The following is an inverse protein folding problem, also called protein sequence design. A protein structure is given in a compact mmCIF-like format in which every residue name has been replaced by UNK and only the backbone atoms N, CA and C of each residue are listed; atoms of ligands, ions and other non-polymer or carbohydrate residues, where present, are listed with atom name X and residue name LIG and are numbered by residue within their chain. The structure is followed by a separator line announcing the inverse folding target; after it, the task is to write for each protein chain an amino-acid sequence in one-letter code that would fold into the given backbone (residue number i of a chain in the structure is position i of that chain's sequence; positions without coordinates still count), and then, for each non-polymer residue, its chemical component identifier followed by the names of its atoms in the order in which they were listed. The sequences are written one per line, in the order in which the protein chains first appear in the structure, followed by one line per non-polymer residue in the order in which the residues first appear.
data_IF_544140639426
#
_entry.id   IF_544140639426
#
_cell.length_a   1.000
_cell.length_b   1.000
_cell.length_c   1.000
_cell.angle_alpha   90.00
_cell.angle_beta   90.00
_cell.angle_gamma   90.00
#
_symmetry.space_group_name_H-M   'P 1'
#
loop_
_entity.id
_entity.type
_entity.pdbx_description
1 polymer ?
#
# COMPACT_ATOMS: atom_id res chain seq x y z
N UNK A 1 -19.63 -49.12 -9.53
CA UNK A 1 -18.13 -48.43 -8.96
C UNK A 1 -18.34 -46.46 -8.83
N UNK A 2 -18.15 -46.44 -7.28
CA UNK A 2 -18.57 -45.17 -7.13
C UNK A 2 -17.01 -44.72 -6.74
N UNK A 3 -16.67 -43.85 -7.66
CA UNK A 3 -15.66 -43.19 -7.63
C UNK A 3 -15.44 -41.95 -6.56
N UNK A 4 -14.35 -42.22 -5.43
CA UNK A 4 -14.31 -41.11 -4.22
C UNK A 4 -13.81 -40.16 -4.63
N UNK A 5 -14.35 -39.29 -4.70
CA UNK A 5 -13.05 -37.96 -4.70
C UNK A 5 -12.43 -37.76 -3.79
N UNK A 6 -11.08 -37.10 -4.58
CA UNK A 6 -10.15 -36.44 -3.45
C UNK A 6 -10.31 -35.75 -2.31
N UNK A 7 -10.42 -36.15 -0.78
CA UNK A 7 -10.18 -34.92 0.32
C UNK A 7 -9.39 -33.75 -0.03
N UNK A 8 -9.87 -32.19 -0.37
CA UNK A 8 -8.69 -31.74 -0.17
C UNK A 8 -8.04 -31.08 0.99
N UNK A 9 -6.80 -31.18 1.17
CA UNK A 9 -6.03 -30.58 2.16
C UNK A 9 -6.63 -29.25 3.16
N UNK A 10 -7.05 -29.56 4.18
CA UNK A 10 -7.24 -28.25 5.16
C UNK A 10 -6.48 -26.98 4.94
N UNK A 11 -5.44 -27.04 4.30
CA UNK A 11 -4.55 -25.74 4.33
C UNK A 11 -4.80 -25.46 2.46
N UNK A 12 -5.26 -25.87 1.69
CA UNK A 12 -6.10 -25.11 0.69
C UNK A 12 -7.57 -24.24 1.17
N UNK A 13 -8.11 -24.79 2.02
CA UNK A 13 -9.22 -24.10 1.85
C UNK A 13 -9.18 -22.64 2.81
N UNK A 14 -7.86 -22.61 3.37
CA UNK A 14 -8.00 -21.30 3.83
C UNK A 14 -7.47 -20.16 2.98
N UNK A 15 -6.66 -20.33 1.85
CA UNK A 15 -5.88 -19.71 0.52
C UNK A 15 -7.26 -18.93 0.10
N UNK A 16 -8.42 -20.16 -0.30
CA UNK A 16 -9.59 -20.05 -1.34
C UNK A 16 -10.59 -18.94 -0.81
N UNK A 17 -10.76 -19.19 0.90
CA UNK A 17 -11.74 -17.96 1.11
C UNK A 17 -11.29 -16.12 1.38
N UNK A 18 -10.55 -16.01 0.49
CA UNK A 18 -10.26 -14.74 0.70
C UNK A 18 -10.67 -13.66 -0.84
N UNK A 19 -10.87 -14.77 -1.59
CA UNK A 19 -11.45 -13.36 -2.73
C UNK A 19 -12.81 -13.61 -2.98
N UNK A 20 -13.73 -13.78 -2.14
CA UNK A 20 -15.49 -13.44 -2.20
C UNK A 20 -15.16 -12.38 -1.25
N UNK A 21 -15.66 -11.31 -2.36
CA UNK A 21 -16.22 -10.11 -1.77
C UNK A 21 -17.83 -9.92 -2.00
N UNK A 22 -18.47 -10.05 -0.84
CA UNK A 22 -19.84 -9.78 -1.22
C UNK A 22 -20.15 -8.60 -2.16
N UNK A 23 -21.43 -8.62 -2.90
CA UNK A 23 -21.85 -7.62 -3.25
C UNK A 23 -22.67 -6.21 -2.44
N UNK A 24 -21.52 -5.16 -2.73
CA UNK A 24 -22.22 -3.77 -1.56
C UNK A 24 -21.15 -4.13 -0.65
N UNK A 25 -19.91 -4.64 -0.39
CA UNK A 25 -18.27 -4.46 0.30
C UNK A 25 -17.89 -3.35 -0.36
N UNK A 26 -17.44 -2.32 0.55
CA UNK A 26 -17.11 -0.97 0.15
C UNK A 26 -16.06 -1.06 0.65
N UNK A 27 -14.70 -0.68 0.06
CA UNK A 27 -13.24 -0.12 -0.23
C UNK A 27 -12.93 0.47 1.34
N UNK A 28 -12.39 0.51 2.45
CA UNK A 28 -12.11 0.68 3.30
C UNK A 28 -11.51 2.69 3.59
N UNK A 29 -10.51 2.57 2.54
CA UNK A 29 -10.09 3.51 2.36
C UNK A 29 -9.10 3.34 0.49
N UNK A 30 -8.87 4.73 0.47
CA UNK A 30 -8.42 5.10 -1.00
C UNK A 30 -6.45 5.26 -1.00
N UNK A 31 -5.59 4.13 -1.68
CA UNK A 31 -4.80 4.18 -1.66
C UNK A 31 -4.11 5.26 -2.52
N UNK A 32 -2.74 5.36 -2.51
CA UNK A 32 -1.74 5.98 -3.63
C UNK A 32 -0.56 5.15 -3.63
N UNK A 33 0.05 4.40 -4.79
CA UNK A 33 1.23 3.91 -4.98
C UNK A 33 2.09 5.03 -5.73
N UNK A 34 3.79 4.85 -5.24
CA UNK A 34 4.63 5.29 -6.02
C UNK A 34 5.50 4.39 -5.48
N UNK A 35 5.73 3.76 -6.94
CA UNK A 35 5.98 2.16 -7.04
C UNK A 35 6.95 2.48 -9.18
N UNK A 36 8.38 2.01 -9.11
CA UNK A 36 8.70 2.68 -10.32
C UNK A 36 8.33 1.05 -10.83
N UNK A 37 8.69 0.06 -10.33
CA UNK A 37 8.37 -1.66 -10.99
C UNK A 37 7.23 -1.73 -11.42
N UNK A 38 7.00 -2.35 -12.69
CA UNK A 38 5.47 -2.44 -12.96
C UNK A 38 4.87 -3.69 -12.58
N UNK A 39 6.01 -4.73 -12.18
CA UNK A 39 5.53 -5.84 -12.18
C UNK A 39 5.62 -6.12 -10.04
N UNK A 40 5.97 -5.33 -9.09
CA UNK A 40 6.07 -5.06 -8.19
C UNK A 40 4.10 -4.11 -7.91
N UNK A 41 4.23 -3.01 -8.67
CA UNK A 41 2.90 -2.24 -8.65
C UNK A 41 1.98 -3.30 -8.46
N UNK A 42 1.91 -3.77 -9.93
CA UNK A 42 0.66 -4.84 -10.09
C UNK A 42 1.11 -5.74 -8.75
N UNK A 43 1.37 -6.46 -8.04
CA UNK A 43 1.71 -7.16 -7.21
C UNK A 43 1.02 -6.85 -5.61
N UNK A 44 1.75 -5.06 -5.64
CA UNK A 44 0.97 -4.34 -4.50
C UNK A 44 -0.75 -3.88 -4.71
N UNK A 45 -0.57 -3.51 -5.75
CA UNK A 45 -2.47 -3.53 -6.28
C UNK A 45 -3.08 -4.59 -6.05
N UNK A 46 -3.06 -5.67 -6.57
CA UNK A 46 -3.64 -7.23 -5.95
C UNK A 46 -3.54 -7.69 -4.57
N UNK A 47 -1.75 -7.18 -4.04
CA UNK A 47 -2.28 -7.81 -2.29
C UNK A 47 -3.14 -6.57 -1.76
N UNK A 48 -3.07 -5.12 -1.53
CA UNK A 48 -3.83 -3.74 -1.15
C UNK A 48 -5.36 -4.15 -1.65
N UNK A 49 -5.95 -4.43 -2.69
CA UNK A 49 -7.68 -5.07 -3.01
C UNK A 49 -7.91 -5.88 -2.34
N UNK A 50 -7.22 -7.36 -2.63
CA UNK A 50 -7.53 -8.45 -1.98
C UNK A 50 -7.07 -8.31 -0.63
N UNK A 51 -6.51 -8.26 0.28
CA UNK A 51 -5.92 -8.25 1.40
C UNK A 51 -6.48 -7.12 2.67
N UNK A 52 -6.18 -5.70 1.57
CA UNK A 52 -5.86 -4.84 2.60
C UNK A 52 -7.24 -4.21 2.25
N UNK A 53 -8.38 -4.57 1.47
CA UNK A 53 -9.53 -3.67 1.73
C UNK A 53 -8.77 -2.12 1.33
N UNK A 54 -8.32 -2.08 0.35
CA UNK A 54 -7.78 -0.34 0.09
C UNK A 54 -7.83 -0.30 -1.75
N UNK A 55 -8.54 0.89 -2.10
CA UNK A 55 -8.53 1.19 -3.39
C UNK A 55 -7.65 1.29 -4.14
N UNK A 56 -6.80 1.04 -5.03
CA UNK A 56 -5.83 2.04 -5.61
C UNK A 56 -6.47 2.99 -6.17
N UNK A 57 -6.05 4.16 -6.27
CA UNK A 57 -6.91 5.12 -6.62
C UNK A 57 -5.95 5.78 -8.01
N UNK A 58 -4.59 5.63 -8.01
CA UNK A 58 -3.82 5.78 -8.86
C UNK A 58 -2.44 5.59 -8.62
N UNK A 59 -1.42 5.52 -9.63
CA UNK A 59 0.07 5.38 -9.14
C UNK A 59 1.16 6.30 -9.78
N UNK A 60 2.50 6.45 -9.60
CA UNK A 60 3.38 6.87 -10.15
C UNK A 60 4.61 5.92 -10.44
N UNK A 61 5.78 6.33 -10.90
CA UNK A 61 6.96 5.98 -11.01
C UNK A 61 7.81 6.81 -10.99
N UNK A 62 7.46 8.26 -10.86
CA UNK A 62 8.37 9.23 -10.61
C UNK A 62 8.48 10.12 -9.42
N UNK A 63 8.86 10.54 -9.01
CA UNK A 63 8.98 11.90 -7.58
C UNK A 63 8.18 12.74 -8.37
N UNK A 64 8.51 13.34 -8.94
CA UNK A 64 7.33 14.52 -9.83
C UNK A 64 6.10 13.95 -10.11
N UNK A 65 5.61 13.34 -10.98
CA UNK A 65 5.00 12.79 -11.12
C UNK A 65 3.77 12.69 -9.94
N UNK A 66 4.64 11.88 -8.45
CA UNK A 66 4.08 11.69 -7.38
C UNK A 66 3.62 13.02 -7.23
N UNK A 67 4.34 13.96 -6.42
CA UNK A 67 4.03 15.31 -5.74
C UNK A 67 2.95 15.61 -6.69
N UNK A 68 3.36 15.85 -8.24
CA UNK A 68 2.10 16.59 -8.78
C UNK A 68 0.84 15.85 -8.51
N UNK A 69 0.77 14.75 -8.59
CA UNK A 69 -0.87 14.19 -8.36
C UNK A 69 -1.03 14.49 -6.78
N UNK A 70 -0.51 14.45 -5.54
CA UNK A 70 -0.85 14.48 -4.33
C UNK A 70 -1.20 15.83 -4.15
N UNK A 71 -0.44 17.08 -5.51
CA UNK A 71 -0.59 18.49 -5.30
C UNK A 71 -2.60 19.15 -5.57
N UNK A 72 -2.67 17.56 -6.83
CA UNK A 72 -4.31 17.75 -7.63
C UNK A 72 -5.38 17.51 -6.67
N UNK A 73 -4.86 16.28 -5.89
CA UNK A 73 -6.17 15.54 -5.21
C UNK A 73 -5.28 15.50 -3.69
N UNK A 74 -5.76 16.65 -3.19
CA UNK A 74 -5.08 16.89 -1.70
C UNK A 74 -6.61 16.19 -0.85
N UNK A 75 -7.28 15.87 -1.43
CA UNK A 75 -8.60 15.00 -0.45
C UNK A 75 -8.95 13.38 -1.03
N UNK A 76 -7.92 13.03 -2.13
CA UNK A 76 -8.26 12.09 -2.64
C UNK A 76 -7.62 11.00 -2.28
N UNK A 77 -7.11 10.75 -1.01
CA UNK A 77 -6.04 9.61 -0.82
C UNK A 77 -6.26 9.58 0.63
N UNK A 78 -6.03 7.87 1.45
CA UNK A 78 -5.75 8.09 2.93
C UNK A 78 -4.77 7.30 3.09
N UNK A 79 -4.50 6.60 2.02
CA UNK A 79 -3.09 6.25 2.23
C UNK A 79 -2.01 6.32 1.55
N UNK A 80 -0.74 7.04 1.36
CA UNK A 80 0.40 6.68 0.38
C UNK A 80 1.69 6.01 0.59
N UNK A 81 1.77 5.00 -0.51
CA UNK A 81 2.41 4.12 0.38
C UNK A 81 4.17 4.64 -0.76
N UNK A 82 5.01 5.00 -0.65
CA UNK A 82 6.44 5.16 -1.66
C UNK A 82 7.32 4.41 -1.24
N UNK A 83 8.09 3.82 -2.36
CA UNK A 83 9.06 3.74 -2.62
C UNK A 83 10.24 4.32 -2.65
N UNK A 84 11.37 4.48 -1.81
CA UNK A 84 12.68 5.31 -1.99
C UNK A 84 13.22 5.23 -3.51
N UNK A 85 13.46 4.14 -4.05
CA UNK A 85 14.03 4.42 -5.40
C UNK A 85 13.00 4.15 -6.54
N UNK A 86 12.68 5.20 -7.47
CA UNK A 86 11.95 5.72 -8.12
C UNK A 86 12.59 6.04 -9.79
N UNK A 87 12.22 5.53 -10.98
CA UNK A 87 13.13 5.87 -11.97
C UNK A 87 13.26 7.32 -11.88
N UNK A 88 13.13 7.85 -11.69
CA UNK A 88 13.87 9.45 -11.55
C UNK A 88 13.46 10.13 -10.05
N UNK A 89 13.91 10.79 -9.34
CA UNK A 89 13.93 11.10 -8.48
C UNK A 89 14.03 10.35 -6.84
N UNK A 90 13.54 10.55 -6.04
CA UNK A 90 13.81 10.15 -4.20
C UNK A 90 12.43 10.06 -3.90
N UNK A 91 11.68 8.36 -3.66
CA UNK A 91 10.63 8.74 -2.44
C UNK A 91 10.67 9.79 -1.14
N UNK A 92 11.95 10.50 -0.45
CA UNK A 92 11.81 11.02 0.57
C UNK A 92 11.47 12.40 -0.15
N UNK A 93 11.52 12.83 -1.12
CA UNK A 93 10.87 13.94 -1.69
C UNK A 93 9.10 13.75 -1.85
N UNK A 94 9.17 12.72 -1.77
CA UNK A 94 7.43 12.22 -2.31
C UNK A 94 6.71 12.61 -0.76
N UNK A 95 7.71 11.97 0.84
CA UNK A 95 7.35 12.08 1.98
C UNK A 95 7.02 13.25 1.89
N UNK A 96 8.29 14.17 2.06
CA UNK A 96 8.60 15.43 2.55
C UNK A 96 7.11 16.26 1.80
N UNK A 97 6.37 16.03 0.28
CA UNK A 97 6.02 16.89 0.09
C UNK A 97 4.42 16.71 0.58
N UNK A 98 4.20 15.61 1.23
CA UNK A 98 2.99 15.01 1.97
C UNK A 98 3.31 16.38 3.85
N UNK A 99 4.44 16.99 3.58
CA UNK A 99 4.05 17.55 5.62
C UNK A 99 2.64 17.78 5.58
N UNK A 100 2.52 18.73 5.06
CA UNK A 100 1.02 19.49 5.04
C UNK A 100 -0.26 18.84 4.76
N UNK A 101 -0.12 17.17 4.84
CA UNK A 101 -1.72 16.46 4.96
C UNK A 101 -2.38 16.88 5.72
N UNK A 102 -3.57 16.62 5.22
CA UNK A 102 -4.60 16.01 6.99
C UNK A 102 -4.83 15.02 7.34
N UNK A 103 -4.87 15.03 8.95
CA UNK A 103 -3.85 14.03 9.91
C UNK A 103 -5.35 12.49 9.45
N UNK A 104 -5.98 12.71 8.82
CA UNK A 104 -5.99 11.61 8.97
C UNK A 104 -5.42 10.60 7.36
N UNK A 105 -4.57 11.68 6.91
CA UNK A 105 -4.31 10.81 5.45
C UNK A 105 -2.75 10.01 6.06
N UNK A 106 -2.44 9.08 5.75
CA UNK A 106 -1.34 8.31 6.02
C UNK A 106 -0.22 8.69 5.36
N UNK A 107 1.09 8.65 5.54
CA UNK A 107 2.45 8.25 4.62
C UNK A 107 2.97 6.93 5.00
N UNK A 108 3.04 5.80 4.31
CA UNK A 108 4.24 4.97 4.77
C UNK A 108 4.88 4.51 3.43
N UNK A 109 6.52 4.01 4.06
CA UNK A 109 7.54 3.73 3.14
C UNK A 109 7.91 2.08 3.31
N UNK A 110 7.34 1.95 2.11
CA UNK A 110 7.06 0.07 1.62
C UNK A 110 8.88 0.40 0.30
N UNK A 111 10.01 -0.35 1.29
CA UNK A 111 11.52 -0.66 0.26
C UNK A 111 11.67 -1.84 0.62
N UNK A 112 12.81 -1.99 -0.77
CA UNK A 112 13.54 -3.28 -0.54
C UNK A 112 15.22 -2.76 0.27
N UNK A 113 15.21 -1.18 0.66
CA UNK A 113 16.44 -0.74 0.91
C UNK A 113 15.76 -0.26 2.51
N UNK A 114 15.87 -1.33 3.55
CA UNK A 114 15.27 -0.74 4.67
C UNK A 114 16.14 -1.12 5.70
N UNK A 115 17.40 -0.24 5.31
CA UNK A 115 18.41 0.52 6.25
C UNK A 115 18.41 1.51 7.57
N UNK A 116 18.44 1.01 8.98
CA UNK A 116 17.77 2.45 10.24
C UNK A 116 18.60 3.47 9.41
N UNK A 117 19.26 4.10 8.59
CA UNK A 117 18.96 5.53 8.76
C UNK A 117 18.13 6.13 7.51
N UNK A 118 17.67 4.79 6.66
CA UNK A 118 16.55 5.71 5.99
C UNK A 118 15.32 5.73 6.87
N UNK A 119 15.38 4.65 7.56
CA UNK A 119 14.09 3.92 8.31
C UNK A 119 14.12 6.10 9.34
N UNK A 120 14.95 6.53 9.81
CA UNK A 120 15.47 7.63 10.57
C UNK A 120 15.06 8.81 9.90
N UNK A 121 15.55 8.81 8.61
CA UNK A 121 14.99 9.81 7.64
C UNK A 121 13.32 10.03 6.94
N UNK A 122 13.63 8.56 6.55
CA UNK A 122 11.51 8.72 6.67
C UNK A 122 10.86 9.55 7.67
N UNK A 123 11.40 8.96 9.03
CA UNK A 123 10.18 9.30 10.10
C UNK A 123 10.43 11.22 10.32
N UNK A 124 11.63 11.53 10.63
CA UNK A 124 11.97 13.04 10.04
C UNK A 124 11.18 13.65 9.09
N UNK A 125 10.89 12.92 8.08
CA UNK A 125 10.22 13.69 6.93
C UNK A 125 8.99 13.64 7.12
N UNK A 126 8.23 13.15 8.14
CA UNK A 126 6.98 12.97 8.61
C UNK A 126 6.66 11.41 7.91
N UNK A 127 6.81 10.27 7.42
CA UNK A 127 6.49 9.04 7.25
C UNK A 127 5.73 8.75 8.81
N UNK A 128 4.73 8.30 8.39
CA UNK A 128 4.06 7.33 9.57
C UNK A 128 4.43 5.93 9.85
N UNK A 129 4.86 5.46 8.98
CA UNK A 129 5.36 3.53 9.32
C UNK A 129 6.66 3.55 7.92
N UNK A 130 7.50 2.56 8.51
CA UNK A 130 7.75 1.75 7.21
C UNK A 130 8.53 0.45 7.30
N UNK A 131 7.80 -0.10 5.88
CA UNK A 131 8.19 -1.46 6.08
C UNK A 131 9.16 -2.28 5.01
N UNK A 132 9.62 -3.17 5.31
CA UNK A 132 10.75 -3.65 4.31
C UNK A 132 9.77 -4.29 3.21
N UNK A 133 10.14 -4.32 2.00
CA UNK A 133 9.71 -4.90 1.27
C UNK A 133 9.50 -6.59 1.23
N UNK A 134 10.66 -7.70 1.80
CA UNK A 134 11.17 -8.66 1.81
C UNK A 134 10.40 -9.33 2.95
N UNK A 135 10.40 -8.63 4.21
CA UNK A 135 9.94 -9.24 5.27
C UNK A 135 8.81 -8.62 6.12
N UNK A 136 8.34 -7.69 5.73
CA UNK A 136 7.45 -6.46 6.67
C UNK A 136 5.87 -6.75 5.93
N UNK A 137 5.74 -7.08 4.95
CA UNK A 137 4.87 -7.37 4.25
C UNK A 137 3.41 -7.59 4.76
N UNK A 138 3.16 -8.46 6.53
CA UNK A 138 2.38 -8.40 7.02
C UNK A 138 2.55 -7.45 8.32
N UNK A 139 3.21 -7.09 8.32
CA UNK A 139 3.15 -5.50 9.07
C UNK A 139 2.19 -4.00 8.41
N UNK A 140 2.54 -4.27 7.14
CA UNK A 140 1.86 -3.61 6.29
C UNK A 140 0.51 -3.45 6.39
N UNK A 141 -0.33 -5.04 6.21
CA UNK A 141 -1.31 -6.12 6.29
C UNK A 141 -1.57 -5.43 7.80
N UNK A 142 -1.12 -5.62 8.81
CA UNK A 142 -1.91 -5.26 10.54
C UNK A 142 -1.89 -3.57 9.94
N UNK A 143 -1.16 -2.64 10.31
CA UNK A 143 -0.90 -1.86 9.76
C UNK A 143 -2.40 -0.67 8.52
N UNK A 144 -2.78 -1.30 8.04
CA UNK A 144 -3.62 -0.76 7.33
C UNK A 144 -5.08 -1.45 7.58
N UNK A 145 -4.96 -2.65 8.88
CA UNK A 145 -6.27 -2.77 9.54
C UNK A 145 -6.28 -1.55 10.51
N UNK A 146 -5.60 -1.08 10.98
CA UNK A 146 -5.69 0.52 11.83
C UNK A 146 -6.51 1.26 11.22
N UNK A 147 -6.21 1.39 9.81
CA UNK A 147 -6.67 2.82 8.93
C UNK A 147 -8.34 3.28 9.13
N UNK A 148 -8.35 4.29 9.16
CA UNK A 148 -10.18 4.93 8.83
C UNK A 148 -10.25 5.50 7.68
N UNK A 149 -11.90 5.24 6.72
CA UNK A 149 -12.02 5.60 5.97
C UNK A 149 -11.75 7.19 6.43
N UNK A 150 -11.72 8.30 5.11
CA UNK A 150 -12.24 9.37 5.29
C UNK A 150 -13.42 9.96 5.53
N UNK A 151 -13.66 10.82 6.65
CA UNK A 151 -15.12 11.09 6.94
C UNK A 151 -15.28 12.20 5.51
N UNK A 152 -16.21 11.33 5.00
CA UNK A 152 -17.12 11.70 3.95
C UNK A 152 -17.92 13.31 4.15
#
# INVERSE_FOLDING_TARGET
MAHRAPRLRCEDALHAQRKYRPPGFIMTFKAYLVEDSPVIRENLVGFLEDVADAEVVASASTEEEAVAWLRQHRDGWDLTIVDLFLKRGNGLGVINACRNRSPHQKVVVLSNYATADMRDRSTQLGADAFFDKSAELDQLVAYCATMQPSPG
#
